data_IF_808099822371
#
_entry.id   IF_808099822371
#
_cell.length_a   1.000
_cell.length_b   1.000
_cell.length_c   1.000
_cell.angle_alpha   90.00
_cell.angle_beta   90.00
_cell.angle_gamma   90.00
#
_symmetry.space_group_name_H-M   'P 1'
#
loop_
_entity.id
_entity.type
_entity.pdbx_description
1 polymer ?
#
# COMPACT_ATOMS: atom_id res chain seq x y z
N UNK A 1 -17.98 -2.14 14.35
CA UNK A 1 -16.78 -1.93 14.08
C UNK A 1 -17.50 -0.56 12.78
N UNK A 2 -17.01 0.24 13.07
CA UNK A 2 -17.29 0.98 11.54
C UNK A 2 -16.76 0.61 10.24
N UNK A 3 -17.12 1.15 9.26
CA UNK A 3 -16.67 0.86 8.02
C UNK A 3 -14.89 1.33 7.77
N UNK A 4 -14.93 2.32 8.48
CA UNK A 4 -13.81 3.20 8.59
C UNK A 4 -12.23 2.54 8.95
N UNK A 5 -12.46 1.58 9.83
CA UNK A 5 -11.78 0.41 10.78
C UNK A 5 -11.30 -0.39 10.07
N UNK A 6 -12.21 -0.83 9.00
CA UNK A 6 -12.48 -1.49 8.37
C UNK A 6 -11.53 -2.13 7.31
N UNK A 7 -11.51 -0.35 6.73
CA UNK A 7 -10.36 0.18 5.50
C UNK A 7 -9.37 0.01 5.98
N UNK A 8 -8.97 0.91 7.27
CA UNK A 8 -7.51 0.60 7.53
C UNK A 8 -7.31 -0.34 7.96
N UNK A 9 -7.69 -1.49 8.31
CA UNK A 9 -7.11 -2.55 8.98
C UNK A 9 -6.67 -3.42 7.56
N UNK A 10 -7.50 -3.01 6.39
CA UNK A 10 -7.36 -3.82 5.04
C UNK A 10 -6.09 -2.96 4.55
N UNK A 11 -6.01 -1.65 4.39
CA UNK A 11 -4.55 -1.54 3.86
C UNK A 11 -3.76 -1.60 4.51
N UNK A 12 -3.85 -1.49 6.16
CA UNK A 12 -2.56 -1.92 6.76
C UNK A 12 -2.19 -3.76 6.63
N UNK A 13 -2.73 -4.13 6.24
CA UNK A 13 -2.53 -5.88 6.07
C UNK A 13 -1.83 -5.73 4.53
N UNK A 14 -2.65 -4.86 3.76
CA UNK A 14 -2.17 -4.97 2.16
C UNK A 14 -0.86 -4.48 2.25
N UNK A 15 0.02 -3.34 3.31
CA UNK A 15 1.21 -3.06 3.28
C UNK A 15 1.70 -3.34 4.18
N UNK A 16 1.59 -3.87 5.28
CA UNK A 16 2.21 -5.56 6.03
C UNK A 16 2.62 -6.61 5.09
N UNK A 17 1.57 -6.96 4.14
CA UNK A 17 2.11 -8.11 2.80
C UNK A 17 3.32 -8.00 2.47
N UNK A 18 3.07 -6.25 1.47
CA UNK A 18 3.84 -5.73 0.65
C UNK A 18 5.22 -5.90 1.41
N UNK A 19 5.54 -5.41 2.58
CA UNK A 19 6.56 -5.40 3.10
C UNK A 19 7.23 -6.94 3.65
N UNK A 20 6.61 -7.89 3.67
CA UNK A 20 6.81 -9.02 3.64
C UNK A 20 7.57 -9.86 2.39
N UNK A 21 6.81 -9.57 1.11
CA UNK A 21 6.99 -9.81 0.21
C UNK A 21 8.79 -9.05 -0.28
N UNK A 22 8.84 -8.36 0.29
CA UNK A 22 9.75 -6.97 0.02
C UNK A 22 11.12 -8.14 0.50
N UNK A 23 10.92 -8.08 2.14
CA UNK A 23 11.58 -8.46 2.81
C UNK A 23 11.94 -9.88 2.40
N UNK A 24 11.35 -10.81 2.13
CA UNK A 24 11.55 -11.97 0.79
C UNK A 24 12.22 -11.71 -0.19
N UNK A 25 11.90 -11.10 -0.84
CA UNK A 25 12.32 -10.94 -2.05
C UNK A 25 14.00 -10.40 -1.83
N UNK A 26 14.30 -9.63 -0.81
CA UNK A 26 15.62 -9.16 -0.48
C UNK A 26 16.50 -10.89 0.11
N UNK A 27 15.77 -11.46 0.98
CA UNK A 27 16.56 -12.43 1.42
C UNK A 27 16.54 -13.81 0.33
N UNK A 28 16.03 -13.83 -0.58
CA UNK A 28 16.08 -14.36 -1.85
C UNK A 28 17.31 -13.97 -2.80
N UNK A 29 17.24 -13.20 -2.84
CA UNK A 29 18.27 -12.37 -3.58
C UNK A 29 19.58 -12.11 -3.39
N UNK A 30 20.19 -12.52 -1.99
CA UNK A 30 21.09 -12.12 -1.53
C UNK A 30 21.65 -13.32 -0.50
N UNK A 31 20.55 -14.14 -0.49
CA UNK A 31 21.05 -15.62 0.04
C UNK A 31 21.34 -15.13 1.48
N UNK A 32 20.39 -14.51 2.35
CA UNK A 32 20.39 -13.90 3.57
C UNK A 32 21.03 -15.31 4.54
N UNK A 33 22.17 -15.44 5.37
CA UNK A 33 23.00 -16.82 6.00
C UNK A 33 21.21 -16.68 7.28
N UNK A 34 21.22 -17.63 7.84
CA UNK A 34 20.00 -18.01 9.15
C UNK A 34 20.27 -17.32 10.40
N UNK A 35 21.78 -16.77 10.44
CA UNK A 35 22.06 -15.72 11.41
C UNK A 35 21.36 -14.84 11.85
N UNK A 36 20.55 -14.11 10.85
CA UNK A 36 19.93 -13.27 10.45
C UNK A 36 18.18 -13.55 11.10
N UNK A 37 18.26 -14.71 11.50
CA UNK A 37 16.54 -15.25 12.17
C UNK A 37 16.08 -15.71 11.48
N UNK A 38 14.89 -15.70 11.74
CA UNK A 38 13.18 -15.91 11.16
C UNK A 38 12.82 -16.90 11.42
N UNK A 39 11.88 -17.53 11.03
CA UNK A 39 11.16 -19.04 11.34
C UNK A 39 11.47 -20.04 10.30
N UNK A 40 12.47 -21.00 10.28
CA UNK A 40 12.72 -21.92 9.25
C UNK A 40 11.84 -22.93 8.89
N UNK A 41 10.77 -22.79 7.71
CA UNK A 41 10.00 -24.25 7.64
C UNK A 41 10.85 -25.05 6.43
N UNK A 42 11.36 -25.99 6.94
CA UNK A 42 12.17 -26.79 5.70
C UNK A 42 13.87 -26.13 5.62
N UNK A 43 13.62 -25.71 3.86
CA UNK A 43 14.97 -25.19 3.83
C UNK A 43 15.51 -23.54 3.37
N UNK A 44 13.43 -23.43 3.69
CA UNK A 44 13.23 -21.70 3.65
C UNK A 44 13.46 -20.94 5.01
N UNK A 45 14.18 -19.78 4.85
CA UNK A 45 14.08 -19.26 5.98
C UNK A 45 13.01 -18.17 5.97
N UNK A 46 11.88 -18.07 6.68
CA UNK A 46 10.62 -17.02 6.55
C UNK A 46 10.85 -15.79 7.75
N UNK A 47 10.81 -14.55 7.28
CA UNK A 47 11.27 -13.56 7.76
C UNK A 47 10.13 -12.48 8.20
N UNK A 48 10.05 -12.31 9.48
CA UNK A 48 9.02 -11.04 9.78
C UNK A 48 8.56 -9.97 8.89
N UNK A 49 7.92 -9.03 8.88
CA UNK A 49 7.66 -8.06 7.74
C UNK A 49 8.51 -6.70 8.74
N UNK A 50 9.61 -6.58 7.68
CA UNK A 50 10.28 -5.39 8.11
C UNK A 50 11.43 -5.46 9.44
N UNK A 51 11.97 -7.22 9.40
CA UNK A 51 12.82 -8.11 10.23
C UNK A 51 14.07 -7.65 9.62
N UNK A 52 14.01 -7.14 8.35
CA UNK A 52 15.59 -6.11 7.52
C UNK A 52 16.09 -5.37 7.99
N UNK A 53 15.02 -4.62 9.32
CA UNK A 53 15.81 -3.35 9.58
C UNK A 53 16.56 -3.10 10.67
N UNK A 54 16.77 -4.60 11.21
CA UNK A 54 17.54 -5.06 12.22
C UNK A 54 18.99 -5.73 11.43
N UNK A 55 18.67 -5.76 10.17
CA UNK A 55 20.10 -6.89 9.58
C UNK A 55 21.13 -5.62 9.33
N UNK A 56 20.65 -4.26 9.38
CA UNK A 56 21.46 -3.14 8.84
C UNK A 56 22.79 -2.90 9.58
N UNK A 57 22.42 -3.43 11.12
CA UNK A 57 23.73 -3.40 12.15
C UNK A 57 24.53 -4.64 11.67
N UNK A 58 23.96 -4.95 11.57
CA UNK A 58 24.98 -6.87 11.25
C UNK A 58 25.76 -6.79 9.89
N UNK A 59 25.85 -5.94 8.91
CA UNK A 59 25.92 -5.67 7.10
C UNK A 59 27.38 -4.56 7.89
N UNK A 60 28.43 -5.19 6.80
CA UNK A 60 29.23 -3.94 6.88
C UNK A 60 28.69 -2.80 5.86
N UNK A 61 29.55 -1.76 5.88
CA UNK A 61 29.40 -0.33 5.94
C UNK A 61 28.68 -0.05 3.86
N UNK A 62 29.61 -1.24 3.33
CA UNK A 62 29.66 -1.27 1.90
C UNK A 62 28.44 -2.24 1.26
N UNK A 63 27.41 -2.54 2.19
CA UNK A 63 26.45 -3.31 2.00
C UNK A 63 25.15 -3.17 2.38
N UNK A 64 25.22 -1.99 3.67
CA UNK A 64 24.06 -1.45 4.21
C UNK A 64 22.83 -0.61 2.86
N UNK A 65 23.28 -0.09 1.94
CA UNK A 65 22.31 0.39 1.19
C UNK A 65 21.22 -0.75 0.54
N UNK A 66 21.56 -1.99 0.97
CA UNK A 66 20.36 -3.14 0.58
C UNK A 66 19.30 -2.52 1.77
N UNK A 67 19.80 -2.64 2.53
CA UNK A 67 18.87 -2.46 3.43
C UNK A 67 17.81 -0.99 3.65
N UNK A 68 18.58 -0.06 3.32
CA UNK A 68 18.18 1.61 2.84
C UNK A 68 17.60 1.16 1.45
N UNK A 69 17.77 0.65 0.57
CA UNK A 69 16.85 0.34 -0.50
C UNK A 69 15.12 -0.26 -0.81
N UNK A 70 15.92 -1.61 0.62
CA UNK A 70 14.29 -2.37 0.77
C UNK A 70 13.44 -0.85 1.83
N UNK A 71 14.45 -0.38 2.69
CA UNK A 71 13.58 0.71 3.97
C UNK A 71 12.63 1.55 2.92
N UNK A 72 13.76 1.97 1.89
CA UNK A 72 12.70 3.34 0.61
C UNK A 72 11.42 2.61 0.40
N UNK A 73 11.58 1.28 -0.73
CA UNK A 73 10.63 1.21 -1.46
C UNK A 73 9.50 0.82 -0.40
N UNK A 74 10.08 0.16 0.53
CA UNK A 74 8.41 0.26 1.59
C UNK A 74 7.88 1.05 2.40
N UNK A 75 8.85 2.09 2.67
CA UNK A 75 8.00 3.71 2.93
C UNK A 75 7.42 4.12 1.32
N UNK A 76 7.94 3.92 0.22
CA UNK A 76 7.06 4.64 -0.97
C UNK A 76 5.59 3.95 -1.14
N UNK A 77 5.67 2.18 -0.90
CA UNK A 77 4.67 1.47 -0.44
C UNK A 77 3.56 1.85 0.31
N UNK A 78 3.92 2.42 1.55
CA UNK A 78 3.05 2.94 3.14
C UNK A 78 2.67 4.40 2.14
N UNK A 79 3.26 5.15 1.60
CA UNK A 79 3.07 6.46 0.37
C UNK A 79 1.84 6.49 -0.38
N UNK A 80 2.13 5.08 -1.21
CA UNK A 80 1.21 4.97 -2.16
C UNK A 80 -0.15 5.08 -1.47
N UNK A 81 -0.33 3.64 -0.33
CA UNK A 81 -1.33 3.79 0.15
C UNK A 81 -2.08 5.31 0.93
N UNK A 82 -1.20 5.53 1.40
CA UNK A 82 -1.89 6.80 2.08
C UNK A 82 -2.36 7.59 1.29
N UNK A 83 -1.51 7.76 0.22
CA UNK A 83 -2.32 8.75 -0.75
C UNK A 83 -3.64 8.37 -1.26
N UNK A 84 -3.34 6.74 -2.02
CA UNK A 84 -4.75 6.42 -2.29
C UNK A 84 -5.98 6.66 -1.31
N UNK A 85 -5.77 6.54 0.18
CA UNK A 85 -7.12 6.63 1.05
C UNK A 85 -7.17 8.11 1.27
N UNK A 86 -6.43 9.21 0.88
CA UNK A 86 -6.20 10.72 1.17
C UNK A 86 -7.13 11.01 -0.13
N UNK A 87 -6.82 9.90 -1.47
CA UNK A 87 -7.66 10.50 -2.76
C UNK A 87 -8.94 10.14 -2.57
N UNK A 88 -9.48 9.06 -1.91
CA UNK A 88 -10.45 7.85 -1.39
C UNK A 88 -11.54 9.17 -1.06
N UNK A 89 -10.62 9.33 0.46
CA UNK A 89 -11.45 10.60 1.12
C UNK A 89 -11.99 11.84 0.51
N UNK A 90 -11.10 12.37 -0.67
CA UNK A 90 -11.01 13.56 -0.75
C UNK A 90 -12.25 13.45 -1.90
N UNK A 91 -12.61 12.33 -2.60
CA UNK A 91 -13.34 11.60 -3.88
C UNK A 91 -14.66 11.59 -3.50
N UNK A 92 -14.92 10.95 -1.84
CA UNK A 92 -16.19 11.09 -0.81
C UNK A 92 -16.66 12.14 -0.60
N UNK A 93 -15.76 13.50 -0.54
CA UNK A 93 -15.94 14.52 -0.24
C UNK A 93 -16.63 15.17 -1.38
N UNK A 94 -16.18 15.05 -2.46
CA UNK A 94 -16.87 15.62 -3.82
C UNK A 94 -17.82 15.28 -4.49
N UNK A 95 -18.94 16.32 -3.76
CA UNK A 95 -20.23 15.46 -4.49
C UNK A 95 -20.62 15.33 -5.53
N UNK A 96 -21.03 13.96 -5.08
CA UNK A 96 -22.13 12.75 -5.72
C UNK A 96 -21.92 12.99 -7.87
N UNK A 97 -20.72 13.17 -8.16
CA UNK A 97 -20.44 12.86 -9.93
C UNK A 97 -20.51 11.58 -10.01
N UNK A 98 -21.50 10.77 -10.94
CA UNK A 98 -21.35 9.68 -10.93
C UNK A 98 -21.82 8.35 -10.26
N UNK A 99 -22.27 8.60 -9.14
CA UNK A 99 -22.85 7.16 -8.22
C UNK A 99 -24.39 7.17 -9.04
N UNK A 100 -24.16 5.97 -9.35
CA UNK A 100 -25.82 5.44 -10.18
C UNK A 100 -27.11 6.72 -10.18
N UNK A 101 -27.01 7.77 -9.83
CA UNK A 101 -28.18 8.30 -9.37
C UNK A 101 -28.59 9.57 -10.72
N UNK A 102 -27.20 9.29 -11.46
CA UNK A 102 -27.24 9.63 -13.14
C UNK A 102 -28.00 8.78 -13.94
N UNK A 103 -28.13 7.73 -13.68
CA UNK A 103 -28.87 6.86 -14.89
C UNK A 103 -29.88 7.38 -15.50
N UNK A 104 -30.26 8.61 -15.25
CA UNK A 104 -31.87 9.53 -15.76
C UNK A 104 -31.80 10.51 -15.81
N UNK A 105 -32.55 10.89 -17.05
CA UNK A 105 -32.17 11.97 -17.92
C UNK A 105 -32.81 13.13 -17.16
N UNK A 106 -33.87 12.85 -16.32
CA UNK A 106 -34.02 13.83 -15.53
C UNK A 106 -33.78 14.79 -14.73
N UNK A 107 -32.22 13.45 -13.66
CA UNK A 107 -31.64 14.13 -12.55
C UNK A 107 -30.12 14.88 -13.66
N UNK A 108 -29.82 14.22 -14.43
CA UNK A 108 -29.13 15.39 -15.86
C UNK A 108 -29.62 16.64 -15.44
N UNK A 109 -30.63 17.06 -16.10
CA UNK A 109 -30.86 18.10 -16.11
C UNK A 109 -31.00 19.11 -14.98
N UNK A 110 -31.56 18.39 -13.91
CA UNK A 110 -31.04 19.00 -12.91
C UNK A 110 -30.14 19.30 -12.22
N UNK A 111 -28.70 18.73 -12.57
CA UNK A 111 -27.73 19.25 -12.40
C UNK A 111 -27.01 20.00 -13.14
N UNK A 112 -27.47 20.97 -14.25
CA UNK A 112 -26.99 22.13 -14.97
C UNK A 112 -26.19 21.96 -15.78
N UNK A 113 -25.79 20.67 -15.81
CA UNK A 113 -24.38 20.32 -16.90
C UNK A 113 -25.07 19.86 -18.40
N UNK A 114 -26.11 20.07 -18.52
CA UNK A 114 -26.57 20.36 -20.12
C UNK A 114 -26.95 21.65 -19.85
N UNK A 115 -26.15 22.26 -20.50
CA UNK A 115 -26.76 24.14 -21.16
C UNK A 115 -27.61 23.95 -22.04
N UNK A 116 -28.79 24.69 -21.47
CA UNK A 116 -30.39 24.71 -22.08
C UNK A 116 -29.60 25.96 -23.82
N UNK A 117 -29.25 24.94 -24.91
CA UNK A 117 -29.66 25.41 -26.00
C UNK A 117 -30.51 25.33 -26.83
N UNK A 118 -31.32 26.75 -26.83
CA UNK A 118 -32.95 26.52 -28.07
C UNK A 118 -32.83 25.99 -28.91
N UNK A 119 -33.73 24.88 -29.72
CA UNK A 119 -34.62 25.02 -30.73
C UNK A 119 -35.71 25.20 -30.32
#
# INVERSE_FOLDING_TARGET
>A
MTASIRRVATLLLVWLAAVFAITELTSWLFAWPPVFGGLRVGPIALYWPGQFLGWRGLLASGHRWIVDGAAVVSGLCALALAARVIFELRGTRRSGFGAGRWADRAAVRRSGLLGGGRR
#
